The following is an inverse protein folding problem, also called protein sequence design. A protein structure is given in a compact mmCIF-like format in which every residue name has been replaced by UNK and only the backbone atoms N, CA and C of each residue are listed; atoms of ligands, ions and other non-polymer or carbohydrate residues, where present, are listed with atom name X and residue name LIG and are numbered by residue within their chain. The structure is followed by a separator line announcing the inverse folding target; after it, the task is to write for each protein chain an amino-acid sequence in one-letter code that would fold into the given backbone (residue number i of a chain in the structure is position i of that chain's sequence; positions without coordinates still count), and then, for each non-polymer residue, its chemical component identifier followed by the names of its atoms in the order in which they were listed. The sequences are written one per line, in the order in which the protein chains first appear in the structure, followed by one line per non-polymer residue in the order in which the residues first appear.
data_IF_695702584067
#
_entry.id   IF_695702584067
#
_cell.length_a   1.000
_cell.length_b   1.000
_cell.length_c   1.000
_cell.angle_alpha   90.00
_cell.angle_beta   90.00
_cell.angle_gamma   90.00
#
_symmetry.space_group_name_H-M   'P 1'
#
loop_
_entity.id
_entity.type
_entity.pdbx_description
1 polymer ?
#
# COMPACT_ATOMS: atom_id res chain seq x y z
N UNK A 1 -20.06 -20.15 6.42
CA UNK A 1 -20.13 -19.11 5.68
C UNK A 1 -20.81 -18.30 5.96
N UNK A 2 -20.52 -17.11 6.28
CA UNK A 2 -21.05 -15.95 7.26
C UNK A 2 -21.38 -14.72 5.55
N UNK A 3 -22.67 -15.10 5.21
CA UNK A 3 -22.58 -14.42 4.06
C UNK A 3 -23.26 -13.15 4.61
N UNK A 4 -22.48 -11.86 4.29
CA UNK A 4 -22.57 -10.49 5.05
C UNK A 4 -23.11 -10.20 3.76
N UNK A 5 -23.62 -9.81 3.26
CA UNK A 5 -24.12 -9.45 1.78
C UNK A 5 -23.60 -8.48 1.55
N UNK A 6 -22.76 -8.56 1.89
CA UNK A 6 -21.37 -7.56 0.91
C UNK A 6 -20.47 -8.09 -0.06
N UNK A 7 -20.15 -7.08 -0.78
CA UNK A 7 -19.13 -7.48 -2.15
C UNK A 7 -18.26 -8.24 -1.39
N UNK A 8 -17.93 -9.40 -2.11
CA UNK A 8 -16.13 -10.27 -1.68
C UNK A 8 -15.27 -9.00 -2.16
N UNK A 9 -14.26 -8.49 -0.95
CA UNK A 9 -12.99 -7.83 -0.92
C UNK A 9 -11.86 -8.36 -1.29
N UNK A 10 -12.01 -9.77 -1.35
CA UNK A 10 -10.69 -10.57 -1.02
C UNK A 10 -11.03 -10.61 -3.08
N UNK A 11 -12.17 -10.50 -4.05
CA UNK A 11 -12.48 -10.67 -5.26
C UNK A 11 -11.82 -9.70 -6.06
N UNK A 12 -10.56 -9.90 -6.79
CA UNK A 12 -10.00 -8.96 -8.10
C UNK A 12 -11.27 -8.48 -8.96
N UNK A 13 -12.10 -9.26 -9.34
CA UNK A 13 -12.91 -8.23 -10.13
C UNK A 13 -14.13 -7.73 -9.24
N UNK A 14 -14.47 -8.05 -8.29
CA UNK A 14 -15.03 -6.38 -7.25
C UNK A 14 -14.43 -5.29 -7.53
N UNK A 15 -13.45 -5.21 -8.48
CA UNK A 15 -12.65 -4.02 -8.42
C UNK A 15 -12.54 -3.44 -9.75
N UNK A 16 -12.98 -4.57 -11.18
CA UNK A 16 -12.91 -3.92 -11.47
C UNK A 16 -13.41 -2.98 -12.71
N UNK A 17 -14.57 -2.79 -12.19
CA UNK A 17 -14.86 -1.06 -12.83
C UNK A 17 -14.89 0.23 -11.94
N UNK A 18 -13.56 -0.53 -10.69
CA UNK A 18 -13.18 0.87 -9.97
C UNK A 18 -14.06 1.00 -8.63
N UNK A 19 -13.05 0.88 -7.53
CA UNK A 19 -13.39 1.27 -6.05
C UNK A 19 -15.11 0.88 -5.75
N UNK A 20 -15.58 0.10 -5.40
CA UNK A 20 -16.96 0.10 -4.50
C UNK A 20 -17.59 0.72 -3.56
N UNK A 21 -17.25 2.18 -3.78
CA UNK A 21 -17.65 3.00 -2.92
C UNK A 21 -18.99 3.20 -2.37
N UNK A 22 -19.70 2.36 -2.45
CA UNK A 22 -21.40 2.33 -1.92
C UNK A 22 -21.61 0.82 -0.87
N UNK A 23 -20.65 0.12 -1.55
CA UNK A 23 -20.20 -0.83 -0.61
C UNK A 23 -19.53 -0.62 0.58
N UNK A 24 -18.36 0.42 0.52
CA UNK A 24 -17.80 0.90 1.85
C UNK A 24 -18.89 1.84 2.57
N UNK A 25 -19.76 2.57 1.99
CA UNK A 25 -20.48 3.23 2.88
C UNK A 25 -21.53 2.64 3.44
N UNK A 26 -22.23 1.52 2.90
CA UNK A 26 -22.97 0.49 3.67
C UNK A 26 -22.78 -0.19 4.78
N UNK A 27 -21.04 -0.47 4.66
CA UNK A 27 -20.26 -1.12 5.26
C UNK A 27 -19.90 -0.39 6.78
N UNK A 28 -20.08 1.27 6.08
CA UNK A 28 -19.58 2.49 7.64
C UNK A 28 -20.18 2.65 8.47
N UNK A 29 -22.12 2.08 7.98
CA UNK A 29 -23.21 2.97 8.37
C UNK A 29 -23.55 1.70 9.27
N UNK A 30 -23.31 0.46 8.69
CA UNK A 30 -24.03 -1.00 8.85
C UNK A 30 -23.40 -2.06 10.11
N UNK A 31 -21.97 -1.96 9.61
CA UNK A 31 -20.92 -3.09 9.84
C UNK A 31 -19.57 -2.85 9.51
N UNK A 32 -19.32 -1.75 10.38
CA UNK A 32 -17.90 -1.09 10.19
C UNK A 32 -17.06 -1.68 10.51
N UNK A 33 -16.61 -2.77 11.27
CA UNK A 33 -15.79 -3.98 11.14
C UNK A 33 -16.40 -5.23 10.73
N UNK A 34 -16.00 -5.70 9.76
CA UNK A 34 -16.65 -6.59 8.66
C UNK A 34 -15.78 -7.61 8.88
N UNK A 35 -16.41 -8.87 8.55
CA UNK A 35 -15.09 -10.34 7.85
C UNK A 35 -15.75 -10.48 6.47
N UNK A 36 -14.75 -10.61 5.92
CA UNK A 36 -14.30 -10.89 4.37
C UNK A 36 -14.12 -12.21 4.50
N UNK A 37 -14.97 -13.35 4.09
CA UNK A 37 -14.30 -14.35 3.98
C UNK A 37 -12.98 -14.94 3.16
N UNK A 38 -12.01 -16.02 3.18
CA UNK A 38 -10.95 -16.23 2.27
C UNK A 38 -11.60 -17.37 0.76
N UNK A 39 -10.52 -17.10 0.15
CA UNK A 39 -10.37 -17.59 -0.89
C UNK A 39 -9.32 -18.68 -0.84
N UNK A 40 -8.64 -18.96 -2.27
CA UNK A 40 -7.71 -20.08 -2.24
C UNK A 40 -6.26 -19.56 -1.84
N UNK A 41 -6.19 -18.26 -1.84
CA UNK A 41 -5.34 -17.10 -1.52
C UNK A 41 -4.92 -16.44 -0.33
N UNK A 42 -6.18 -16.61 0.39
CA UNK A 42 -6.09 -16.07 1.36
C UNK A 42 -7.15 -16.57 2.62
N UNK A 43 -6.97 -16.83 3.79
CA UNK A 43 -7.98 -17.49 5.26
C UNK A 43 -9.21 -16.19 5.10
N UNK A 44 -9.03 -15.07 4.51
CA UNK A 44 -9.80 -14.04 5.00
C UNK A 44 -9.31 -13.18 5.72
N UNK A 45 -10.16 -12.07 6.22
CA UNK A 45 -9.28 -10.84 6.93
C UNK A 45 -10.91 -9.79 7.49
N UNK A 46 -10.28 -9.06 8.34
CA UNK A 46 -11.51 -7.54 9.04
C UNK A 46 -11.08 -6.71 7.90
N UNK A 47 -11.92 -5.75 7.71
CA UNK A 47 -12.41 -5.00 7.42
C UNK A 47 -12.92 -4.18 7.88
N UNK A 48 -11.60 -2.73 8.28
CA UNK A 48 -11.86 -1.63 9.35
C UNK A 48 -12.29 0.02 7.91
N UNK A 49 -13.79 0.29 8.51
CA UNK A 49 -14.45 1.39 7.23
C UNK A 49 -14.36 2.46 7.90
N UNK A 50 -14.51 2.54 9.34
CA UNK A 50 -14.42 3.89 9.92
C UNK A 50 -12.66 4.64 10.47
N UNK A 51 -12.62 5.81 9.94
CA UNK A 51 -11.69 6.39 9.99
C UNK A 51 -11.12 6.32 11.38
N UNK A 52 -11.88 6.39 12.86
CA UNK A 52 -11.10 5.85 13.49
C UNK A 52 -10.98 4.73 14.39
N UNK A 53 -11.35 4.03 13.84
CA UNK A 53 -11.03 2.41 13.48
C UNK A 53 -9.57 2.07 12.69
N UNK A 54 -9.43 2.49 11.79
CA UNK A 54 -8.49 2.91 11.15
C UNK A 54 -6.89 3.44 11.80
N UNK A 55 -7.59 4.24 11.86
CA UNK A 55 -6.34 4.92 13.38
C UNK A 55 -5.89 4.61 14.40
N UNK A 56 -6.69 3.97 15.08
CA UNK A 56 -6.65 3.27 16.28
C UNK A 56 -5.52 1.66 15.83
N UNK A 57 -6.18 0.65 14.50
CA UNK A 57 -5.37 0.02 14.33
C UNK A 57 -3.71 0.18 13.91
N UNK A 58 -3.81 1.24 12.97
CA UNK A 58 -2.45 2.19 12.49
C UNK A 58 -1.51 2.46 13.80
N UNK A 59 -2.20 2.83 14.71
CA UNK A 59 -1.27 3.17 15.93
C UNK A 59 -0.81 2.21 17.16
N UNK A 60 -1.91 1.40 17.29
CA UNK A 60 -1.69 0.64 18.12
C UNK A 60 -0.86 -0.55 17.73
N UNK A 61 0.63 -0.81 17.69
CA UNK A 61 1.43 -2.16 17.54
C UNK A 61 1.55 -3.13 18.69
N UNK A 62 0.93 -2.58 19.21
CA UNK A 62 0.99 -3.64 20.83
C UNK A 62 -0.29 -4.52 20.10
N UNK A 63 -1.26 -4.24 19.71
CA UNK A 63 -2.16 -5.02 19.21
C UNK A 63 -2.48 -5.43 18.27
N UNK A 64 -1.77 -4.84 16.63
CA UNK A 64 -1.52 -4.95 15.57
C UNK A 64 -0.73 -5.00 14.90
N UNK A 65 0.02 -6.26 15.26
CA UNK A 65 1.20 -6.53 14.50
C UNK A 65 1.79 -6.47 12.97
N UNK A 66 2.32 -5.80 12.18
CA UNK A 66 3.02 -6.29 10.91
C UNK A 66 3.88 -6.88 11.02
N UNK A 67 4.20 -7.58 11.51
CA UNK A 67 5.68 -8.48 12.28
C UNK A 67 5.20 -10.23 11.03
N UNK A 68 3.69 -9.94 10.71
CA UNK A 68 3.20 -11.45 10.30
C UNK A 68 3.00 -11.27 8.82
N UNK A 69 3.34 -9.71 8.15
CA UNK A 69 3.07 -9.08 7.01
C UNK A 69 2.41 -8.12 7.07
N UNK A 70 2.28 -7.60 5.76
CA UNK A 70 1.05 -6.47 5.56
C UNK A 70 0.32 -6.79 4.12
N UNK A 71 0.29 -8.14 3.46
CA UNK A 71 -0.57 -8.43 2.77
C UNK A 71 -1.79 -9.22 2.58
N UNK A 72 -2.84 -9.31 2.28
CA UNK A 72 -4.10 -9.58 1.75
C UNK A 72 -4.01 -11.38 2.05
N UNK A 73 -3.06 -11.32 0.74
CA UNK A 73 -2.87 -13.43 0.51
C UNK A 73 -1.78 -13.66 1.50
N UNK A 74 -2.14 -15.26 1.76
CA UNK A 74 -1.74 -15.53 2.90
C UNK A 74 -0.19 -16.22 1.64
N UNK A 75 0.98 -16.18 2.61
CA UNK A 75 2.27 -16.31 2.28
C UNK A 75 2.60 -17.69 3.34
N UNK A 76 3.87 -18.37 2.71
CA UNK A 76 4.24 -19.12 3.69
C UNK A 76 5.45 -18.56 4.79
N UNK A 77 5.50 -19.32 5.46
CA UNK A 77 7.17 -18.49 6.09
C UNK A 77 8.48 -17.85 5.49
N UNK A 78 8.64 -18.88 4.31
CA UNK A 78 9.58 -19.00 3.43
C UNK A 78 9.74 -17.44 2.52
N UNK A 79 8.28 -17.45 2.03
CA UNK A 79 8.26 -16.10 1.19
C UNK A 79 8.25 -15.23 1.82
N UNK A 80 7.55 -14.65 2.78
CA UNK A 80 7.55 -14.03 4.21
C UNK A 80 8.98 -13.27 4.04
N UNK A 81 9.81 -14.22 4.89
CA UNK A 81 11.18 -14.26 4.59
C UNK A 81 12.33 -13.64 3.97
N UNK A 82 11.67 -14.21 2.39
CA UNK A 82 12.73 -13.66 1.66
C UNK A 82 11.82 -12.31 0.87
N UNK A 83 10.88 -12.18 1.03
CA UNK A 83 10.70 -10.38 0.70
C UNK A 83 10.52 -9.64 2.27
N UNK A 84 10.67 -9.97 3.77
CA UNK A 84 10.32 -9.04 4.61
C UNK A 84 10.97 -7.61 4.18
N UNK A 85 10.20 -6.78 4.53
CA UNK A 85 10.96 -5.22 4.58
C UNK A 85 10.47 -5.03 6.01
N UNK A 86 11.62 -3.38 6.40
CA UNK A 86 10.98 -3.03 7.91
C UNK A 86 9.96 -2.47 8.05
N UNK A 87 9.05 -2.62 7.00
CA UNK A 87 7.77 -2.26 7.53
C UNK A 87 6.74 -3.48 7.94
N UNK A 88 7.18 -4.33 8.19
CA UNK A 88 6.82 -5.81 8.18
C UNK A 88 7.84 -6.07 10.10
N UNK A 89 7.92 -4.79 10.62
CA UNK A 89 8.85 -5.35 11.73
C UNK A 89 7.60 -4.38 12.84
N UNK A 90 7.86 -4.86 13.74
CA UNK A 90 7.49 -3.88 15.06
C UNK A 90 8.12 -3.39 15.99
N UNK A 91 7.84 -2.71 16.96
CA UNK A 91 8.86 -1.65 17.44
C UNK A 91 9.40 -3.07 18.25
N UNK A 92 10.94 -2.85 18.78
CA UNK A 92 11.54 -1.61 19.02
C UNK A 92 12.33 -2.13 17.34
N UNK A 93 12.13 -2.89 16.88
CA UNK A 93 13.28 -3.01 15.46
C UNK A 93 12.81 -2.00 14.30
N UNK A 94 11.45 -2.20 14.37
CA UNK A 94 11.07 -0.86 13.59
C UNK A 94 11.44 0.46 13.60
N UNK A 95 11.04 1.09 15.18
CA UNK A 95 11.78 1.87 15.36
C UNK A 95 13.65 2.69 15.38
N UNK A 96 13.84 1.59 15.26
CA UNK A 96 15.19 1.75 15.25
C UNK A 96 15.77 1.63 13.58
N UNK A 97 15.28 1.05 12.65
CA UNK A 97 15.79 0.66 11.42
C UNK A 97 15.16 2.83 10.84
N UNK A 98 13.91 3.06 11.32
CA UNK A 98 13.54 3.97 11.11
C UNK A 98 13.93 5.26 11.65
N UNK A 99 14.39 5.24 12.82
CA UNK A 99 14.98 6.54 13.16
C UNK A 99 16.76 7.02 12.11
N UNK A 100 17.57 5.78 11.80
CA UNK A 100 18.68 5.65 11.17
C UNK A 100 18.13 6.19 10.31
N UNK A 101 16.89 5.78 8.91
CA UNK A 101 16.73 6.11 7.78
C UNK A 101 16.20 7.60 7.67
N UNK A 102 15.19 8.15 9.00
CA UNK A 102 14.24 9.23 8.61
C UNK A 102 15.06 10.23 8.65
N UNK A 103 16.16 10.93 9.05
CA UNK A 103 17.12 11.77 8.79
C UNK A 103 17.72 12.10 7.17
N UNK A 104 17.71 10.93 6.10
CA UNK A 104 17.74 11.06 4.91
C UNK A 104 16.93 11.71 4.06
N UNK A 105 15.71 11.81 4.89
CA UNK A 105 14.31 12.31 3.99
C UNK A 105 13.76 13.69 4.83
N UNK A 106 14.40 14.02 5.49
CA UNK A 106 14.56 15.45 6.22
C UNK A 106 13.79 16.15 4.75
N UNK A 107 12.77 16.95 5.10
CA UNK A 107 12.72 18.20 4.45
C UNK A 107 13.91 19.00 3.31
N UNK A 108 15.10 19.75 3.89
CA UNK A 108 15.91 20.05 4.04
C UNK A 108 16.87 19.22 3.60
N UNK A 109 16.83 18.22 3.59
CA UNK A 109 17.87 17.12 2.78
C UNK A 109 17.18 16.81 1.03
N UNK A 110 16.01 16.38 1.09
CA UNK A 110 15.42 16.02 -0.05
C UNK A 110 15.62 17.82 -1.00
N UNK A 111 15.09 18.90 -0.43
CA UNK A 111 14.90 19.99 -0.95
C UNK A 111 16.28 19.81 -2.01
N UNK A 112 17.72 19.58 -1.55
CA UNK A 112 18.40 19.42 -2.29
C UNK A 112 19.07 18.80 -3.81
N UNK A 113 17.92 17.59 -3.97
CA UNK A 113 17.93 16.93 -5.21
C UNK A 113 16.98 18.05 -6.35
N UNK A 114 16.12 18.56 -5.57
CA UNK A 114 15.33 19.25 -7.10
C UNK A 114 15.40 19.98 -8.27
N UNK A 115 16.80 20.60 -7.79
CA UNK A 115 17.48 20.89 -9.19
C UNK A 115 17.74 19.80 -10.06
N UNK A 116 18.44 18.70 -9.69
CA UNK A 116 18.83 17.90 -10.48
C UNK A 116 17.35 16.70 -10.72
N UNK A 117 16.43 16.98 -10.13
CA UNK A 117 15.26 16.15 -10.33
C UNK A 117 14.76 16.86 -11.59
N UNK A 118 14.36 18.39 -11.78
CA UNK A 118 14.16 19.06 -12.57
C UNK A 118 15.17 19.17 -13.47
N UNK A 119 16.20 18.83 -13.66
CA UNK A 119 17.23 18.36 -14.93
C UNK A 119 17.06 17.04 -15.50
N UNK A 120 16.90 16.48 -14.79
CA UNK A 120 16.31 14.54 -15.29
C UNK A 120 15.37 14.77 -16.11
N UNK A 121 14.35 15.39 -15.33
CA UNK A 121 12.61 15.82 -16.03
C UNK A 121 12.75 16.24 -17.42
N UNK A 122 13.57 17.30 -17.24
CA UNK A 122 13.48 17.77 -18.68
C UNK A 122 14.45 17.42 -19.86
N UNK A 123 15.41 16.58 -19.43
CA UNK A 123 15.88 15.53 -20.44
C UNK A 123 14.88 14.41 -20.90
N UNK A 124 14.35 14.11 -19.92
CA UNK A 124 13.12 12.75 -20.64
C UNK A 124 12.58 13.09 -21.45
N UNK A 125 11.86 14.11 -21.12
CA UNK A 125 10.64 14.90 -21.84
C UNK A 125 10.88 15.33 -23.53
N UNK A 126 12.30 15.66 -23.04
CA UNK A 126 12.92 16.42 -24.69
C UNK A 126 13.18 15.39 -25.34
N UNK A 127 13.78 14.31 -24.58
CA UNK A 127 13.82 12.74 -25.46
C UNK A 127 12.63 12.25 -26.29
N UNK A 128 11.98 12.15 -25.29
CA UNK A 128 10.41 11.38 -25.45
C UNK A 128 9.60 12.45 -27.21
N UNK A 129 9.97 13.57 -26.73
CA UNK A 129 9.18 14.78 -27.70
C UNK A 129 10.23 14.40 -28.99
N UNK A 130 10.61 14.17 -28.67
CA UNK A 130 11.69 13.97 -30.23
C UNK A 130 11.23 13.30 -31.30
N UNK A 131 9.88 12.16 -30.71
CA UNK A 131 9.28 10.70 -31.17
C UNK A 131 8.17 11.50 -31.41
N UNK A 132 7.12 11.49 -32.84
CA UNK A 132 5.92 11.68 -32.96
C UNK A 132 4.73 10.76 -32.24
N UNK A 133 5.05 9.46 -31.63
CA UNK A 133 4.51 8.56 -31.05
C UNK A 133 5.40 7.72 -30.09
N UNK A 134 5.26 8.01 -28.82
CA UNK A 134 6.01 6.95 -27.70
C UNK A 134 4.99 6.49 -26.45
N UNK A 135 5.40 5.18 -26.26
CA UNK A 135 4.82 4.57 -24.69
C UNK A 135 5.63 5.64 -23.76
N UNK A 136 4.41 6.34 -23.00
CA UNK A 136 4.83 6.96 -21.81
C UNK A 136 5.52 6.62 -20.65
N UNK A 137 4.98 5.07 -20.41
CA UNK A 137 5.33 4.13 -19.53
C UNK A 137 6.69 3.97 -19.82
N UNK A 138 7.46 3.58 -20.74
CA UNK A 138 8.65 3.38 -21.07
C UNK A 138 9.65 4.75 -21.36
N UNK A 139 9.30 5.65 -21.76
CA UNK A 139 9.92 6.64 -22.35
C UNK A 139 9.89 7.79 -21.02
N UNK A 140 9.28 7.99 -20.25
CA UNK A 140 8.74 8.84 -19.36
C UNK A 140 9.12 8.05 -17.69
N UNK A 141 7.86 7.39 -17.74
CA UNK A 141 7.32 7.08 -15.97
C UNK A 141 8.46 5.83 -15.95
N UNK A 142 9.20 5.27 -16.17
CA UNK A 142 10.11 4.28 -15.69
C UNK A 142 11.73 4.98 -15.63
N UNK A 143 11.55 5.53 -16.19
CA UNK A 143 13.10 6.64 -16.15
C UNK A 143 13.08 7.55 -14.80
N UNK A 144 12.43 7.95 -14.28
CA UNK A 144 11.81 8.61 -12.66
C UNK A 144 11.47 7.73 -12.26
N UNK A 145 11.77 6.88 -11.13
CA UNK A 145 11.18 6.47 -10.23
C UNK A 145 10.73 7.45 -8.78
#
# INVERSE_FOLDING_TARGET
MHDSGYLNLSDHDSFASGVPHETFTRMRREDPVAWTDGDTETKGFWNLTRHADILLANRDNAIFSSAQGIRIEDQSYEEYMARRTFQETDAPEHTDIRRFVNPNFAKPVVAKFDSLIRELTVGIIKKALEKSEFDAVDMIAKQLP
#
